data_IF_308663911233
#
_entry.id   IF_308663911233
#
_cell.length_a   1.000
_cell.length_b   1.000
_cell.length_c   1.000
_cell.angle_alpha   90.00
_cell.angle_beta   90.00
_cell.angle_gamma   90.00
#
_symmetry.space_group_name_H-M   'P 1'
#
loop_
_entity.id
_entity.type
_entity.pdbx_description
1 polymer ?
#
# COMPACT_ATOMS: atom_id res chain seq x y z
N UNK A 1 15.60 10.45 3.35
CA UNK A 1 15.06 10.18 4.04
C UNK A 1 14.09 8.65 4.42
N UNK A 2 14.10 8.05 5.76
CA UNK A 2 13.67 6.42 5.58
C UNK A 2 12.24 7.44 6.44
N UNK A 3 11.05 6.57 6.36
CA UNK A 3 10.22 6.91 7.27
C UNK A 3 10.35 6.39 7.98
N UNK A 4 9.92 6.90 9.31
CA UNK A 4 9.93 5.82 10.95
C UNK A 4 8.96 4.92 10.92
N UNK A 5 9.25 3.79 11.56
CA UNK A 5 8.04 2.71 11.57
C UNK A 5 7.04 3.45 12.66
N UNK A 6 6.79 4.21 13.44
CA UNK A 6 5.44 4.48 13.99
C UNK A 6 4.79 5.39 13.15
N UNK A 7 5.31 6.04 12.21
CA UNK A 7 4.29 7.16 11.32
C UNK A 7 3.97 6.24 10.25
N UNK A 8 4.48 5.01 9.85
CA UNK A 8 3.59 3.59 9.00
C UNK A 8 2.27 3.63 9.57
N UNK A 9 2.59 2.95 10.92
CA UNK A 9 1.13 2.69 11.66
C UNK A 9 0.62 3.31 11.83
N UNK A 10 0.75 4.82 12.13
CA UNK A 10 -0.21 5.94 12.27
C UNK A 10 -1.17 6.23 10.89
N UNK A 11 -0.34 5.97 9.86
CA UNK A 11 -1.21 6.07 8.46
C UNK A 11 -2.26 4.58 8.33
N UNK A 12 -1.13 3.33 8.74
CA UNK A 12 -2.17 2.26 8.74
C UNK A 12 -3.24 2.26 9.36
N UNK A 13 -3.31 2.57 10.74
CA UNK A 13 -4.38 2.91 11.22
C UNK A 13 -5.77 3.88 11.03
N UNK A 14 -5.46 5.00 9.77
CA UNK A 14 -5.99 6.01 9.46
C UNK A 14 -6.98 5.86 8.10
N UNK A 15 -6.10 4.68 7.22
CA UNK A 15 -6.33 4.33 6.00
C UNK A 15 -6.32 2.71 5.57
N UNK A 16 -6.36 1.63 6.68
CA UNK A 16 -6.49 0.82 6.83
C UNK A 16 -7.86 0.17 6.37
N UNK A 17 -8.76 0.94 7.00
CA UNK A 17 -10.34 0.31 7.04
C UNK A 17 -10.62 0.85 5.18
N UNK A 18 -10.13 1.62 4.62
CA UNK A 18 -10.18 2.31 3.01
C UNK A 18 -9.65 1.27 2.28
N UNK A 19 -8.27 1.04 2.67
CA UNK A 19 -7.44 0.04 1.82
C UNK A 19 -7.66 -1.52 1.85
N UNK A 20 -8.40 -1.66 3.04
CA UNK A 20 -8.82 -3.32 3.15
C UNK A 20 -9.86 -3.63 2.42
N UNK A 21 -9.60 -4.88 1.40
CA UNK A 21 -10.32 -5.77 0.37
C UNK A 21 -11.23 -6.74 0.99
N UNK A 22 -12.34 -6.58 0.64
CA UNK A 22 -13.35 -7.73 1.44
C UNK A 22 -12.61 -9.08 0.64
N UNK A 23 -12.32 -10.10 1.33
CA UNK A 23 -12.01 -11.57 0.74
C UNK A 23 -13.26 -12.42 -0.07
N UNK A 24 -12.92 -12.73 -1.60
CA UNK A 24 -13.92 -13.17 -2.10
C UNK A 24 -13.22 -14.47 -2.91
N UNK A 25 -13.65 -15.29 -3.42
CA UNK A 25 -13.57 -16.45 -4.36
C UNK A 25 -12.59 -16.76 -5.29
N UNK A 26 -12.29 -15.55 -5.77
CA UNK A 26 -11.41 -14.90 -7.10
C UNK A 26 -9.77 -14.94 -6.62
N UNK A 27 -9.47 -13.85 -5.56
CA UNK A 27 -8.03 -13.76 -5.29
C UNK A 27 -8.15 -13.50 -3.75
N UNK A 28 -7.14 -13.99 -3.60
CA UNK A 28 -6.65 -14.15 -1.91
C UNK A 28 -6.57 -12.17 -1.55
N UNK A 29 -7.36 -11.30 -0.57
CA UNK A 29 -6.59 -9.54 -0.62
C UNK A 29 -5.68 -9.76 -0.49
N UNK A 30 -4.59 -8.52 -0.61
CA UNK A 30 -3.14 -8.48 -0.24
C UNK A 30 -3.50 -7.68 1.24
N UNK A 31 -2.71 -8.33 2.62
CA UNK A 31 -2.53 -7.47 3.58
C UNK A 31 -2.66 -6.32 3.61
N UNK A 32 -3.46 -5.08 4.34
CA UNK A 32 -3.43 -3.77 4.26
C UNK A 32 -2.17 -3.14 4.40
N UNK A 33 -1.09 -3.39 5.50
CA UNK A 33 0.22 -3.07 5.72
C UNK A 33 1.00 -3.46 4.26
N UNK A 34 0.61 -4.66 3.99
CA UNK A 34 1.96 -4.90 2.66
C UNK A 34 1.35 -4.03 1.31
N UNK A 35 0.37 -3.47 1.62
CA UNK A 35 -0.48 -3.11 0.20
C UNK A 35 -0.14 -1.06 0.58
N UNK A 36 -0.44 -0.94 1.66
CA UNK A 36 0.20 0.69 2.29
C UNK A 36 1.54 0.96 1.68
N UNK A 37 2.52 -0.59 1.95
CA UNK A 37 4.16 -0.26 1.97
C UNK A 37 4.19 0.22 0.52
N UNK A 38 3.80 -0.86 -0.84
CA UNK A 38 3.96 -0.57 -1.98
C UNK A 38 3.37 0.84 -2.09
N UNK A 39 2.55 1.06 -1.98
CA UNK A 39 2.20 2.72 -2.50
C UNK A 39 2.81 3.69 -1.63
N UNK A 40 3.11 3.65 -0.65
CA UNK A 40 4.01 4.51 -0.36
C UNK A 40 5.45 4.44 -0.80
N UNK A 41 5.93 3.33 -1.41
CA UNK A 41 7.51 3.33 -2.19
C UNK A 41 6.97 3.73 -3.19
N UNK A 42 5.69 3.90 -4.25
CA UNK A 42 5.36 4.39 -5.55
C UNK A 42 5.07 5.73 -4.82
N UNK A 43 4.91 6.44 -4.14
CA UNK A 43 4.83 7.82 -3.93
C UNK A 43 5.70 8.25 -4.10
N UNK A 44 6.69 8.06 -3.50
CA UNK A 44 8.39 8.52 -3.09
C UNK A 44 8.93 8.14 -4.20
N UNK A 45 9.31 7.22 -5.13
CA UNK A 45 9.48 7.07 -6.29
C UNK A 45 9.02 8.23 -7.31
N UNK A 46 7.78 8.48 -7.31
CA UNK A 46 7.20 9.61 -8.07
C UNK A 46 6.81 8.70 -9.39
N UNK A 47 6.80 7.63 -9.36
CA UNK A 47 6.80 6.54 -10.61
C UNK A 47 4.80 6.79 -11.06
N UNK A 48 4.36 6.94 -12.00
CA UNK A 48 3.06 5.80 -12.13
C UNK A 48 3.05 4.99 -11.97
N UNK A 49 1.91 4.13 -11.88
CA UNK A 49 1.45 2.89 -11.98
C UNK A 49 1.71 2.29 -13.69
N UNK A 50 1.51 3.41 -14.42
CA UNK A 50 1.35 3.50 -16.01
C UNK A 50 3.33 2.63 -16.08
N UNK A 51 4.00 3.50 -15.73
CA UNK A 51 5.75 3.50 -15.81
C UNK A 51 6.16 1.72 -15.49
N UNK A 52 5.52 1.31 -14.81
CA UNK A 52 5.62 -0.24 -14.01
C UNK A 52 5.01 -1.31 -14.48
N UNK A 53 3.86 -0.96 -14.85
CA UNK A 53 3.30 -2.19 -16.10
C UNK A 53 3.62 -3.01 -17.02
N UNK A 54 4.71 -2.71 -17.27
CA UNK A 54 5.33 -3.29 -18.74
C UNK A 54 7.18 -3.18 -17.96
N UNK A 55 7.63 -3.59 -16.96
CA UNK A 55 8.75 -3.55 -16.27
C UNK A 55 8.91 -5.00 -15.88
#
# INVERSE_FOLDING_TARGET
MRMPPEMFDEILTGVGQRITKQRNNYRLPIEPGMKLAIVLRLLVSGSKYRDMRFG
#
